data_IF_868063332161
#
_entry.id   IF_868063332161
#
_cell.length_a   1.000
_cell.length_b   1.000
_cell.length_c   1.000
_cell.angle_alpha   90.00
_cell.angle_beta   90.00
_cell.angle_gamma   90.00
#
_symmetry.space_group_name_H-M   'P 1'
#
loop_
_entity.id
_entity.type
_entity.pdbx_description
1 polymer ?
#
# COMPACT_ATOMS: atom_id res chain seq x y z
N UNK A 1 18.90 -2.37 -6.58
CA UNK A 1 19.28 -2.81 -5.29
C UNK A 1 18.80 -2.70 -4.47
N UNK A 2 18.02 -3.50 -3.91
CA UNK A 2 17.42 -3.50 -2.27
C UNK A 2 18.73 -3.06 -1.36
N UNK A 3 19.53 -1.87 -1.15
CA UNK A 3 20.34 -2.03 -0.21
C UNK A 3 20.57 -2.20 1.33
N UNK A 4 21.02 -2.89 1.57
CA UNK A 4 20.81 -3.43 3.00
C UNK A 4 19.98 -4.03 3.81
N UNK A 5 19.05 -4.97 3.39
CA UNK A 5 18.28 -5.19 4.02
C UNK A 5 17.81 -6.81 2.94
N UNK A 6 17.58 -7.92 4.35
CA UNK A 6 17.44 -8.94 4.54
C UNK A 6 16.28 -9.46 4.14
N UNK A 7 15.66 -9.54 2.94
CA UNK A 7 14.33 -10.44 2.21
C UNK A 7 14.18 -11.71 2.30
N UNK A 8 12.82 -11.61 3.21
CA UNK A 8 12.41 -13.26 3.19
C UNK A 8 11.94 -13.18 2.35
N UNK A 9 12.25 -14.62 1.05
CA UNK A 9 12.12 -15.13 0.06
C UNK A 9 10.72 -15.69 0.31
N UNK A 10 9.41 -15.38 -0.34
CA UNK A 10 8.07 -16.20 -0.07
C UNK A 10 7.81 -16.92 -2.07
N UNK A 11 7.37 -18.08 -1.32
CA UNK A 11 6.97 -18.77 -3.00
C UNK A 11 6.14 -17.99 -3.79
N UNK A 12 6.17 -17.86 -4.53
CA UNK A 12 5.50 -16.91 -5.83
C UNK A 12 4.52 -17.57 -6.45
N UNK A 13 3.91 -19.14 -6.28
CA UNK A 13 3.49 -20.23 -6.62
C UNK A 13 2.31 -19.98 -7.06
N UNK A 14 1.24 -19.06 -6.23
CA UNK A 14 0.41 -17.81 -5.93
C UNK A 14 -0.20 -17.06 -5.59
N UNK A 15 -0.89 -16.12 -6.76
CA UNK A 15 -1.00 -14.62 -6.39
C UNK A 15 -1.89 -14.49 -4.74
N UNK A 16 -1.66 -14.11 -3.96
CA UNK A 16 -2.72 -13.60 -2.67
C UNK A 16 -4.00 -12.67 -3.02
N UNK A 17 -3.40 -11.85 -3.81
CA UNK A 17 -4.49 -10.86 -4.40
C UNK A 17 -4.51 -10.76 -6.10
N UNK A 18 -5.44 -10.81 -6.58
CA UNK A 18 -5.81 -10.21 -7.69
C UNK A 18 -6.87 -9.57 -8.48
N UNK A 19 -6.53 -8.66 -9.46
CA UNK A 19 -7.62 -8.22 -10.32
C UNK A 19 -8.11 -8.61 -11.36
N UNK A 20 -9.52 -8.82 -12.01
CA UNK A 20 -9.42 -9.72 -13.43
C UNK A 20 -10.23 -8.83 -13.85
N UNK A 21 -9.79 -8.05 -15.19
CA UNK A 21 -11.00 -7.13 -16.19
C UNK A 21 -11.49 -5.86 -15.43
N UNK A 22 -11.31 -5.73 -14.36
CA UNK A 22 -11.78 -4.50 -13.64
C UNK A 22 -12.21 -3.06 -14.49
N UNK A 23 -13.47 -2.97 -14.39
CA UNK A 23 -14.03 -1.70 -14.84
C UNK A 23 -14.76 -0.90 -14.00
N UNK A 24 -14.71 0.82 -14.04
CA UNK A 24 -15.26 1.43 -13.72
C UNK A 24 -15.61 3.02 -14.44
N UNK A 25 -16.92 3.50 -14.55
CA UNK A 25 -17.09 4.92 -14.98
C UNK A 25 -17.54 5.63 -13.97
N UNK A 26 -17.73 6.84 -14.45
CA UNK A 26 -18.81 7.73 -13.68
C UNK A 26 -18.87 8.74 -15.01
N UNK A 27 -20.58 8.45 -14.74
CA UNK A 27 -21.34 9.73 -15.87
C UNK A 27 -21.22 9.01 -17.09
N UNK A 28 -21.13 7.48 -17.41
CA UNK A 28 -20.94 7.48 -19.00
C UNK A 28 -18.91 7.40 -18.99
N UNK A 29 -18.09 8.03 -18.38
CA UNK A 29 -16.71 8.43 -18.78
C UNK A 29 -16.10 7.17 -18.23
N UNK A 30 -15.74 6.48 -18.89
CA UNK A 30 -14.60 5.81 -18.29
C UNK A 30 -13.45 5.93 -17.48
N UNK A 31 -13.57 5.26 -16.16
CA UNK A 31 -12.21 5.58 -15.40
C UNK A 31 -11.20 4.77 -15.65
N UNK A 32 -11.28 3.21 -14.98
CA UNK A 32 -11.24 2.14 -15.69
C UNK A 32 -11.44 0.87 -16.40
N UNK A 33 -10.51 0.68 -17.63
CA UNK A 33 -10.77 -0.02 -18.38
C UNK A 33 -9.85 -1.22 -18.17
N UNK A 34 -10.71 -2.61 -18.11
CA UNK A 34 -10.37 -4.01 -17.83
C UNK A 34 -8.83 -3.95 -17.66
N UNK A 35 -8.93 -3.17 -15.92
CA UNK A 35 -7.75 -3.45 -14.89
C UNK A 35 -7.27 -4.67 -14.80
N UNK A 36 -6.27 -5.40 -15.16
CA UNK A 36 -5.83 -6.77 -14.81
C UNK A 36 -4.74 -6.63 -13.77
N UNK A 37 -4.27 -7.15 -13.07
CA UNK A 37 -2.92 -7.52 -11.79
C UNK A 37 -2.74 -8.52 -10.80
N UNK A 38 -2.01 -8.48 -10.73
CA UNK A 38 -1.82 -9.90 -9.89
C UNK A 38 -0.89 -9.28 -8.32
N UNK A 39 -0.99 -9.64 -7.16
CA UNK A 39 -0.14 -9.69 -6.21
C UNK A 39 0.90 -10.83 -5.79
N UNK A 40 1.64 -11.14 -5.30
CA UNK A 40 2.63 -12.42 -4.51
C UNK A 40 2.71 -12.13 -3.23
N UNK A 41 2.37 -12.99 -2.26
CA UNK A 41 2.98 -12.80 -1.03
C UNK A 41 4.51 -12.24 -0.54
N UNK A 42 4.25 -11.72 0.26
CA UNK A 42 5.91 -10.96 0.57
C UNK A 42 6.72 -10.24 -1.02
N UNK A 43 5.58 -9.70 -2.12
CA UNK A 43 5.89 -8.62 -3.12
C UNK A 43 5.52 -7.00 -3.09
N UNK A 44 6.56 -6.23 -3.15
CA UNK A 44 6.24 -5.21 -3.06
C UNK A 44 5.97 -4.35 -4.80
N UNK A 45 5.12 -3.79 -4.76
CA UNK A 45 4.08 -3.59 -6.85
C UNK A 45 4.07 -2.41 -6.32
N UNK A 46 4.75 -1.60 -7.03
CA UNK A 46 4.07 -0.20 -7.72
C UNK A 46 3.30 0.04 -8.74
N UNK A 47 2.27 1.39 -8.08
CA UNK A 47 1.37 1.35 -9.84
C UNK A 47 1.87 3.08 -9.99
N UNK A 48 2.13 3.37 -10.89
CA UNK A 48 2.51 4.47 -11.64
C UNK A 48 1.83 4.60 -12.23
N UNK A 49 1.58 5.96 -12.98
CA UNK A 49 0.82 6.64 -13.79
C UNK A 49 0.51 8.31 -13.51
N UNK A 50 0.31 8.96 -14.58
CA UNK A 50 0.28 10.07 -14.22
C UNK A 50 -1.06 10.63 -13.39
N UNK A 51 -1.39 11.94 -13.02
CA UNK A 51 -2.31 12.30 -12.14
C UNK A 51 -3.27 12.14 -13.17
N UNK A 52 -4.78 11.85 -12.09
CA UNK A 52 -6.28 11.93 -13.45
C UNK A 52 -5.80 10.46 -14.22
N UNK A 53 -5.21 9.48 -14.05
CA UNK A 53 -4.95 8.09 -14.70
C UNK A 53 -5.90 7.11 -13.87
N UNK A 54 -6.99 7.61 -12.66
CA UNK A 54 -7.43 6.06 -12.03
C UNK A 54 -6.83 5.45 -10.86
N UNK A 55 -5.50 6.01 -10.84
CA UNK A 55 -4.87 5.24 -9.29
C UNK A 55 -5.75 5.66 -7.96
N UNK A 56 -6.19 6.79 -7.59
CA UNK A 56 -7.02 6.66 -6.14
C UNK A 56 -8.83 5.87 -6.65
N UNK A 57 -9.04 5.64 -7.87
CA UNK A 57 -10.24 5.12 -8.13
C UNK A 57 -10.25 3.48 -8.11
N UNK A 58 -9.24 3.03 -8.51
CA UNK A 58 -8.82 1.58 -8.50
C UNK A 58 -8.58 1.24 -6.69
N UNK A 59 -8.00 2.01 -6.08
CA UNK A 59 -7.69 1.64 -4.35
C UNK A 59 -9.03 2.14 -4.09
N UNK A 60 -9.50 2.99 -4.37
CA UNK A 60 -10.95 2.55 -3.73
C UNK A 60 -12.10 2.06 -4.10
N UNK A 61 -11.87 1.47 -5.24
CA UNK A 61 -12.22 0.09 -5.99
C UNK A 61 -12.14 -1.02 -5.06
N UNK A 62 -10.74 -1.20 -4.65
CA UNK A 62 -10.01 -2.70 -3.76
C UNK A 62 -10.30 -2.61 -3.08
N UNK A 63 -10.67 -1.04 -1.89
CA UNK A 63 -10.67 -1.48 -0.39
C UNK A 63 -12.47 -1.36 -0.42
N UNK A 64 -12.96 -1.05 -1.47
CA UNK A 64 -14.41 -1.61 -1.25
C UNK A 64 -15.36 -0.17 -0.84
N UNK A 65 -15.09 1.02 -1.14
CA UNK A 65 -15.42 2.68 -1.01
C UNK A 65 -16.22 2.47 -2.23
N UNK A 66 -15.70 2.04 -3.37
CA UNK A 66 -16.65 2.32 -4.45
C UNK A 66 -17.02 1.14 -4.98
N UNK A 67 -17.98 0.43 -6.03
CA UNK A 67 -17.97 -1.05 -6.88
C UNK A 67 -17.44 -0.48 -7.82
N UNK A 68 -16.87 -2.15 -8.47
CA UNK A 68 -16.79 -2.03 -9.91
C UNK A 68 -18.11 -2.45 -10.50
N UNK A 69 -17.86 -1.93 -11.82
CA UNK A 69 -19.26 -1.67 -12.67
C UNK A 69 -19.25 -3.54 -12.94
N UNK A 70 -17.86 -3.85 -13.67
CA UNK A 70 -17.77 -5.23 -14.07
C UNK A 70 -15.78 -5.76 -13.65
N UNK A 71 -15.95 -6.90 -13.61
CA UNK A 71 -14.86 -7.55 -13.51
C UNK A 71 -14.41 -8.24 -11.73
N UNK A 72 -13.66 -9.22 -11.37
CA UNK A 72 -13.45 -9.49 -10.18
C UNK A 72 -12.23 -8.87 -9.79
N UNK A 73 -12.29 -9.18 -8.10
CA UNK A 73 -11.56 -8.76 -7.01
C UNK A 73 -11.02 -10.10 -6.46
N UNK A 74 -10.31 -10.85 -6.21
CA UNK A 74 -9.33 -12.29 -5.57
C UNK A 74 -9.01 -11.92 -4.69
N UNK A 75 -9.30 -12.05 -3.34
CA UNK A 75 -8.27 -12.26 -2.06
C UNK A 75 -8.42 -13.54 -1.98
N UNK A 76 -6.90 -14.60 -1.28
CA UNK A 76 -6.81 -15.73 -1.47
C UNK A 76 -7.64 -16.47 -1.94
N UNK A 77 -8.09 -16.85 -3.46
CA UNK A 77 -9.25 -17.44 -3.82
C UNK A 77 -10.18 -17.08 -3.60
N UNK A 78 -10.44 -16.40 -2.61
CA UNK A 78 -12.34 -15.84 -2.75
C UNK A 78 -12.35 -14.18 -3.32
N UNK A 79 -13.81 -14.46 -4.33
CA UNK A 79 -13.98 -13.31 -4.92
C UNK A 79 -14.85 -11.99 -3.62
N UNK A 80 -14.31 -10.80 -4.02
CA UNK A 80 -14.82 -9.83 -2.44
C UNK A 80 -15.09 -8.57 -3.33
N UNK A 81 -15.51 -8.71 -4.63
CA UNK A 81 -15.77 -7.46 -5.35
C UNK A 81 -17.28 -6.69 -4.85
N UNK A 82 -17.99 -7.81 -4.21
CA UNK A 82 -19.61 -7.08 -3.53
C UNK A 82 -19.18 -6.76 -2.10
N UNK A 83 -18.37 -7.03 -1.41
CA UNK A 83 -17.61 -6.89 -0.13
C UNK A 83 -17.83 -5.45 0.33
N UNK A 84 -18.05 -5.15 1.46
CA UNK A 84 -18.22 -3.56 2.04
C UNK A 84 -17.02 -3.42 2.46
N UNK A 85 -15.90 -2.40 2.90
CA UNK A 85 -14.94 -1.85 3.07
C UNK A 85 -14.42 -2.87 4.51
N UNK A 86 -15.57 -3.06 5.58
CA UNK A 86 -15.35 -3.43 7.12
C UNK A 86 -14.94 -5.09 6.71
N UNK A 87 -15.66 -5.71 5.61
CA UNK A 87 -15.54 -7.20 5.25
C UNK A 87 -14.06 -7.30 4.13
N UNK A 88 -13.86 -6.74 4.02
CA UNK A 88 -12.38 -6.48 2.60
C UNK A 88 -11.18 -6.58 4.04
N UNK A 89 -11.08 -5.53 4.93
CA UNK A 89 -10.11 -5.44 5.85
C UNK A 89 -10.33 -6.61 6.85
N UNK A 90 -11.11 -6.99 7.50
CA UNK A 90 -11.40 -8.57 7.95
C UNK A 90 -10.86 -9.42 6.88
N UNK A 91 -11.19 -9.77 5.81
CA UNK A 91 -10.52 -10.69 5.03
C UNK A 91 -9.06 -10.58 4.93
N UNK A 92 -8.21 -9.53 5.37
CA UNK A 92 -7.12 -8.82 5.18
C UNK A 92 -6.42 -7.77 4.17
N UNK A 93 -7.52 -7.16 3.50
CA UNK A 93 -7.11 -5.95 2.97
C UNK A 93 -6.64 -4.91 3.71
N UNK A 94 -5.31 -4.21 4.09
CA UNK A 94 -4.54 -2.89 4.91
C UNK A 94 -4.67 -1.87 3.87
N UNK A 95 -5.48 -0.87 4.23
CA UNK A 95 -5.20 0.65 3.61
C UNK A 95 -3.83 1.79 3.86
N UNK A 96 -3.73 2.30 3.72
CA UNK A 96 -2.86 3.63 4.57
C UNK A 96 -3.24 4.72 3.55
N UNK A 97 -4.02 5.67 3.68
CA UNK A 97 -4.57 6.77 2.76
C UNK A 97 -3.23 7.83 2.92
N UNK A 98 -3.42 8.49 1.68
CA UNK A 98 -2.65 9.83 1.82
C UNK A 98 -3.11 10.72 2.69
N UNK A 99 -4.10 10.88 3.32
CA UNK A 99 -4.39 11.77 4.20
C UNK A 99 -4.05 11.30 5.59
N UNK A 100 -3.48 12.24 6.58
CA UNK A 100 -3.99 12.08 7.90
C UNK A 100 -4.47 10.91 8.79
N UNK A 101 -4.57 9.47 9.32
CA UNK A 101 -5.67 8.88 9.66
C UNK A 101 -5.23 8.36 11.18
N UNK A 102 -4.95 9.46 11.74
CA UNK A 102 -4.51 9.16 14.02
C UNK A 102 -6.10 9.64 14.25
N UNK A 103 -6.06 8.71 15.57
CA UNK A 103 -7.16 9.56 16.40
C UNK A 103 -6.27 10.40 16.98
N UNK A 104 -6.96 11.01 18.07
CA UNK A 104 -6.39 12.39 18.63
C UNK A 104 -6.41 11.76 20.57
N UNK A 105 -5.08 10.96 20.46
CA UNK A 105 -5.10 10.36 21.19
C UNK A 105 -3.90 9.63 21.64
N UNK A 106 -3.15 9.16 22.68
CA UNK A 106 -1.54 8.81 22.44
C UNK A 106 -1.24 8.06 21.51
N UNK A 107 0.26 7.90 21.35
CA UNK A 107 0.46 7.38 20.26
C UNK A 107 0.13 5.77 20.80
N UNK A 108 0.65 5.41 22.11
CA UNK A 108 0.09 4.39 22.63
C UNK A 108 -0.99 4.00 22.77
N UNK A 109 -1.90 4.58 23.01
CA UNK A 109 -3.79 4.61 22.77
C UNK A 109 -4.06 4.21 21.49
N UNK A 110 -3.39 5.03 20.58
CA UNK A 110 -3.32 4.67 18.67
C UNK A 110 -3.72 3.15 18.25
N UNK A 111 -2.39 2.79 19.16
CA UNK A 111 -2.20 1.18 18.81
C UNK A 111 -2.94 -0.06 19.49
N UNK A 112 -3.35 0.15 20.60
CA UNK A 112 -3.99 -0.30 21.74
C UNK A 112 -5.40 -0.39 21.72
N UNK A 113 -6.04 0.75 21.08
CA UNK A 113 -7.31 0.58 20.52
C UNK A 113 -7.97 -0.12 19.49
N UNK A 114 -7.11 0.07 18.84
CA UNK A 114 -6.86 -1.28 17.68
C UNK A 114 -7.11 -2.54 17.86
N UNK A 115 -5.83 -2.30 18.79
CA UNK A 115 -6.02 -3.91 19.67
C UNK A 115 -6.87 -4.23 20.05
N UNK A 116 -7.88 -3.65 21.05
CA UNK A 116 -8.72 -3.83 21.79
C UNK A 116 -10.78 -4.45 20.82
N UNK A 117 -9.85 -3.89 19.55
CA UNK A 117 -11.41 -4.36 18.88
C UNK A 117 -11.05 -5.32 17.96
N UNK A 118 -9.53 -5.92 18.24
CA UNK A 118 -9.24 -6.77 17.27
C UNK A 118 -8.53 -8.36 17.86
N UNK A 119 -8.21 -8.23 19.20
CA UNK A 119 -7.61 -9.02 19.82
C UNK A 119 -8.41 -9.23 21.48
N UNK A 120 -8.71 -10.35 22.06
CA UNK A 120 -9.92 -10.83 22.68
C UNK A 120 -8.77 -10.79 24.21
N UNK A 121 -8.12 -11.51 24.06
CA UNK A 121 -6.83 -11.53 25.56
C UNK A 121 -6.57 -10.05 25.53
N UNK A 122 -6.11 -9.43 26.76
CA UNK A 122 -5.77 -8.20 27.25
C UNK A 122 -4.23 -8.08 27.26
N UNK A 123 -3.48 -9.39 27.59
CA UNK A 123 -2.23 -9.49 27.46
C UNK A 123 -1.57 -9.37 26.17
N UNK A 124 -2.08 -10.08 25.12
CA UNK A 124 -1.91 -10.10 23.94
C UNK A 124 -1.82 -8.73 23.51
N UNK A 125 -3.20 -8.06 23.64
CA UNK A 125 -3.16 -6.65 23.45
C UNK A 125 -1.57 -5.70 23.99
N UNK A 126 -1.88 -5.86 25.21
CA UNK A 126 -0.51 -5.24 25.46
C UNK A 126 1.05 -5.42 25.01
N UNK A 127 1.17 -7.04 24.85
CA UNK A 127 2.58 -7.52 24.27
C UNK A 127 2.81 -7.02 22.69
N UNK A 128 1.03 -6.92 21.73
CA UNK A 128 1.41 -6.38 20.76
C UNK A 128 1.71 -4.78 20.56
N UNK A 129 1.03 -4.14 21.68
CA UNK A 129 1.53 -3.10 21.48
C UNK A 129 2.80 -2.45 22.10
N UNK A 130 3.31 -2.99 22.56
CA UNK A 130 5.04 -2.87 23.20
C UNK A 130 5.38 -2.89 21.94
N UNK A 131 5.31 -4.59 21.26
CA UNK A 131 6.12 -4.76 20.42
C UNK A 131 6.42 -3.74 18.94
N UNK A 132 4.88 -3.09 18.79
CA UNK A 132 5.02 -2.17 17.46
C UNK A 132 5.68 -0.98 17.90
N UNK A 133 4.89 -0.74 19.21
CA UNK A 133 6.21 1.04 19.45
C UNK A 133 7.39 0.45 19.03
N UNK A 134 8.23 -0.43 20.01
CA UNK A 134 9.21 -0.72 19.59
C UNK A 134 9.82 -0.93 18.11
N UNK A 135 8.84 -1.75 17.30
CA UNK A 135 9.64 -2.17 16.03
C UNK A 135 9.13 -0.82 15.30
N UNK A 136 8.48 0.07 15.18
CA UNK A 136 8.94 1.42 14.39
C UNK A 136 8.97 2.63 14.94
N UNK A 137 9.51 2.14 15.99
CA UNK A 137 10.36 3.36 17.00
C UNK A 137 9.63 4.40 17.40
N UNK A 138 8.54 4.02 18.14
CA UNK A 138 7.57 4.97 18.54
C UNK A 138 7.76 5.00 20.04
N UNK A 139 8.12 4.33 21.08
CA UNK A 139 8.61 3.93 21.90
C UNK A 139 8.71 5.29 22.68
N UNK A 140 9.60 6.15 22.55
CA UNK A 140 9.92 7.39 23.16
C UNK A 140 8.87 8.38 22.71
N UNK A 141 7.69 8.00 21.73
CA UNK A 141 6.54 8.93 21.91
C UNK A 141 5.43 8.63 22.23
N UNK A 142 5.33 7.48 22.97
CA UNK A 142 4.47 6.28 23.66
C UNK A 142 3.17 7.42 24.09
N UNK A 143 3.44 8.63 24.95
CA UNK A 143 2.58 9.01 25.73
C UNK A 143 2.23 10.70 24.65
N UNK A 144 2.92 10.93 23.80
CA UNK A 144 2.49 11.87 22.49
C UNK A 144 1.33 11.38 22.26
N UNK A 145 0.62 13.01 22.09
CA UNK A 145 -0.88 13.09 21.71
C UNK A 145 -0.13 12.79 19.86
N UNK A 146 -1.16 11.95 19.21
CA UNK A 146 -0.74 12.05 18.11
C UNK A 146 -1.12 13.32 17.12
N UNK A 147 -1.71 14.09 17.46
CA UNK A 147 -1.98 15.22 16.84
C UNK A 147 -0.50 16.42 16.71
N UNK A 148 0.43 15.95 17.67
CA UNK A 148 1.78 16.61 17.78
C UNK A 148 3.01 16.31 17.02
N UNK A 149 2.13 15.13 16.31
CA UNK A 149 3.44 14.18 15.52
C UNK A 149 3.97 15.08 14.14
N UNK A 150 5.22 14.58 14.08
CA UNK A 150 5.70 15.10 12.68
C UNK A 150 4.92 14.06 11.84
N UNK A 151 5.37 14.63 10.39
CA UNK A 151 4.50 13.41 9.35
C UNK A 151 5.38 12.18 8.97
N UNK A 152 6.72 12.06 9.41
CA UNK A 152 7.50 10.65 9.64
C UNK A 152 7.04 9.70 10.85
N UNK A 153 6.37 10.60 11.59
CA UNK A 153 6.33 10.50 12.83
C UNK A 153 4.88 9.53 12.92
N UNK A 154 3.96 10.07 12.42
CA UNK A 154 2.58 10.03 12.15
C UNK A 154 2.34 8.60 11.17
N UNK A 155 3.38 8.61 9.93
CA UNK A 155 3.05 7.62 8.86
C UNK A 155 3.77 6.56 9.52
N UNK A 156 4.90 6.23 10.84
CA UNK A 156 5.35 5.12 11.25
C UNK A 156 4.06 4.97 11.67
N UNK A 157 3.57 5.54 12.75
CA UNK A 157 2.06 4.91 13.83
C UNK A 157 1.26 4.72 12.38
N UNK A 158 1.08 5.03 11.61
CA UNK A 158 0.09 4.56 10.66
C UNK A 158 0.34 3.15 10.11
N UNK A 159 2.01 2.81 9.59
CA UNK A 159 2.10 1.47 9.55
C UNK A 159 2.03 0.65 10.37
N UNK A 160 2.68 0.92 11.74
CA UNK A 160 2.00 0.14 12.81
C UNK A 160 0.88 -0.28 13.09
N UNK A 161 -0.13 0.48 13.01
CA UNK A 161 -1.41 0.21 12.99
C UNK A 161 -2.01 -0.59 11.89
N UNK A 162 -1.46 -0.72 10.81
CA UNK A 162 -1.77 -1.56 9.75
C UNK A 162 -1.42 -3.14 10.00
N UNK A 163 -0.37 -3.76 10.80
CA UNK A 163 0.01 -5.02 10.93
C UNK A 163 -1.26 -5.66 12.44
N UNK A 164 -1.77 -4.53 13.18
CA UNK A 164 -2.56 -5.09 13.79
C UNK A 164 -3.56 -6.20 13.53
N UNK A 165 -3.97 -6.06 12.08
CA UNK A 165 -4.83 -6.79 11.30
C UNK A 165 -4.33 -7.88 10.87
N UNK A 166 -3.16 -8.36 10.86
CA UNK A 166 -2.02 -9.36 9.87
C UNK A 166 -2.59 -9.21 8.76
N UNK A 167 -2.98 -7.94 8.13
CA UNK A 167 -3.08 -7.90 6.92
C UNK A 167 -1.94 -8.88 5.86
N UNK A 168 -3.14 -9.71 4.57
CA UNK A 168 -2.42 -10.40 3.31
C UNK A 168 -1.96 -9.06 2.39
N UNK A 169 -2.52 -8.09 2.41
CA UNK A 169 -2.28 -7.05 1.29
C UNK A 169 -2.25 -6.16 1.51
N UNK A 170 -1.75 -4.99 2.15
CA UNK A 170 -1.09 -3.70 2.15
C UNK A 170 -1.07 -2.64 0.76
N UNK A 171 -2.31 -1.60 0.76
CA UNK A 171 -2.42 -0.62 -0.17
C UNK A 171 -1.47 0.60 0.45
N UNK A 172 -0.52 1.15 -0.18
CA UNK A 172 0.08 2.40 0.59
C UNK A 172 0.01 3.62 -0.65
N UNK A 173 -1.13 4.52 -0.51
CA UNK A 173 -1.26 5.76 -1.24
C UNK A 173 -0.60 6.61 -0.94
N UNK A 174 0.46 6.95 -1.28
CA UNK A 174 1.62 8.12 -1.59
C UNK A 174 2.25 8.23 0.15
N UNK A 175 2.95 6.71 0.52
CA UNK A 175 3.63 7.02 1.90
C UNK A 175 4.61 7.67 2.21
N UNK A 176 5.07 8.49 1.03
CA UNK A 176 6.46 8.93 1.20
C UNK A 176 6.11 10.53 1.00
N UNK A 177 5.21 10.90 0.15
CA UNK A 177 4.81 12.35 -0.02
C UNK A 177 4.88 13.41 1.19
N UNK A 178 5.47 14.46 1.04
CA UNK A 178 5.74 15.61 1.31
C UNK A 178 6.70 15.39 2.83
N UNK A 179 7.46 14.72 2.13
CA UNK A 179 8.40 13.97 3.56
C UNK A 179 10.16 13.91 3.11
N UNK A 180 10.68 14.64 4.37
CA UNK A 180 12.10 14.89 3.52
C UNK A 180 12.71 13.63 3.17
N UNK A 181 14.06 13.81 2.49
CA UNK A 181 15.22 12.43 1.65
C UNK A 181 15.18 11.66 3.12
N UNK A 182 15.59 11.86 4.31
CA UNK A 182 16.42 11.32 4.86
C UNK A 182 14.95 10.50 5.89
N UNK A 183 13.90 11.15 5.82
CA UNK A 183 12.39 10.26 6.17
C UNK A 183 11.56 9.30 5.11
N UNK A 184 11.91 9.82 3.92
CA UNK A 184 11.70 8.74 3.02
C UNK A 184 11.90 7.51 3.18
N UNK A 185 13.64 7.67 3.31
CA UNK A 185 14.52 6.06 3.78
C UNK A 185 13.75 5.30 4.65
N UNK A 186 13.79 6.50 5.89
CA UNK A 186 13.24 5.20 7.30
C UNK A 186 11.88 5.04 6.48
N UNK A 187 10.96 5.56 6.12
CA UNK A 187 9.60 5.26 5.74
C UNK A 187 9.67 3.78 4.93
N UNK A 188 10.73 3.62 3.55
CA UNK A 188 11.17 2.80 2.85
C UNK A 188 11.76 1.52 3.79
N UNK A 189 12.18 1.68 5.07
CA UNK A 189 12.55 0.61 5.63
C UNK A 189 10.97 0.02 6.41
N UNK A 190 10.37 0.53 7.11
CA UNK A 190 9.34 0.28 7.63
C UNK A 190 8.05 -0.56 6.21
N UNK A 191 8.28 0.03 5.29
CA UNK A 191 7.71 -0.65 4.21
C UNK A 191 8.35 -2.21 4.08
N UNK A 192 9.88 -2.05 3.57
CA UNK A 192 10.12 -3.52 3.19
C UNK A 192 9.63 -4.44 4.64
N UNK A 193 9.86 -4.16 5.46
CA UNK A 193 9.57 -4.80 7.04
C UNK A 193 8.25 -5.86 6.67
N UNK A 194 7.02 -4.43 6.24
CA UNK A 194 5.69 -5.23 6.30
C UNK A 194 5.91 -6.55 5.34
N UNK A 195 6.97 -5.91 4.11
CA UNK A 195 6.94 -7.06 3.15
C UNK A 195 7.62 -8.52 4.01
N UNK A 196 8.59 -8.35 4.46
CA UNK A 196 9.23 -9.32 5.35
C UNK A 196 7.81 -10.13 6.26
N UNK A 197 7.20 -9.41 6.74
CA UNK A 197 5.63 -10.50 7.32
C UNK A 197 5.09 -10.88 6.04
N UNK A 198 5.31 -11.26 5.17
CA UNK A 198 4.92 -11.63 3.88
C UNK A 198 3.35 -11.09 3.76
N UNK A 199 3.18 -9.75 4.22
CA UNK A 199 2.08 -8.79 3.19
C UNK A 199 3.07 -8.68 1.83
N UNK A 200 1.86 -8.88 0.80
CA UNK A 200 1.97 -8.27 -0.64
C UNK A 200 1.25 -6.60 -0.63
N UNK A 201 2.32 -6.12 -1.11
CA UNK A 201 2.23 -4.11 -1.05
C UNK A 201 2.05 -3.81 -2.62
N UNK A 202 0.85 -3.22 -2.66
CA UNK A 202 0.24 -1.83 -3.43
C UNK A 202 0.80 -1.10 -3.12
N UNK A 203 1.54 -0.42 -4.14
CA UNK A 203 1.86 1.61 -4.10
C UNK A 203 2.29 2.13 -4.47
N UNK A 204 1.42 3.74 -4.32
CA UNK A 204 1.89 4.44 -5.25
C UNK A 204 2.80 5.41 -4.71
N UNK A 205 3.26 6.57 -5.56
CA UNK A 205 4.15 7.62 -4.97
C UNK A 205 3.75 8.48 -6.00
N UNK A 206 4.65 9.91 -6.05
CA UNK A 206 4.68 10.74 -7.28
C UNK A 206 6.03 10.51 -7.48
N UNK A 207 6.75 10.79 -6.60
CA UNK A 207 8.33 10.06 -7.05
C UNK A 207 8.96 8.75 -7.30
N UNK A 208 8.90 8.56 -8.46
CA UNK A 208 9.13 6.87 -9.06
C UNK A 208 10.58 6.73 -8.80
N UNK A 209 11.54 7.34 -8.64
CA UNK A 209 12.49 7.43 -8.08
C UNK A 209 12.38 6.72 -6.34
N UNK A 210 12.07 6.66 -5.91
CA UNK A 210 11.82 6.42 -4.35
C UNK A 210 11.31 4.87 -4.20
N UNK A 211 10.21 4.85 -5.19
CA UNK A 211 9.31 4.12 -5.74
C UNK A 211 10.26 2.79 -5.81
N UNK A 212 11.40 3.31 -6.93
CA UNK A 212 12.07 2.18 -7.84
C UNK A 212 13.32 1.56 -6.76
N UNK A 213 13.34 2.12 -5.29
CA UNK A 213 14.68 1.60 -4.91
C UNK A 213 13.75 0.72 -3.88
N UNK A 214 12.65 0.72 -3.80
CA UNK A 214 11.89 -0.46 -2.70
C UNK A 214 11.11 -1.73 -3.51
N UNK A 215 10.49 -1.30 -5.04
CA UNK A 215 9.68 -1.92 -5.88
C UNK A 215 9.98 -3.18 -6.35
N UNK A 216 9.74 -4.53 -5.78
CA UNK A 216 10.21 -5.85 -7.07
C UNK A 216 10.11 -5.51 -8.43
N UNK A 217 8.59 -4.96 -8.64
CA UNK A 217 7.74 -4.77 -9.97
C UNK A 217 7.19 -3.66 -10.07
N UNK A 218 6.34 -3.03 -11.53
CA UNK A 218 5.29 -2.21 -11.11
C UNK A 218 4.52 -2.58 -12.16
N UNK A 219 3.34 -1.83 -12.02
CA UNK A 219 2.54 -1.56 -13.24
C UNK A 219 2.18 0.10 -13.23
N UNK A 220 2.42 0.38 -15.27
CA UNK A 220 1.95 1.65 -14.98
C UNK A 220 0.29 2.09 -15.75
N UNK A 221 -0.73 3.13 -14.97
CA UNK A 221 -2.07 2.87 -15.28
C UNK A 221 -1.70 4.21 -16.16
N UNK A 222 -2.32 4.23 -17.63
CA UNK A 222 -2.48 4.96 -18.29
C UNK A 222 -3.58 5.20 -18.95
N UNK A 223 -4.13 5.95 -19.83
CA UNK A 223 -5.36 5.89 -20.74
C UNK A 223 -6.37 4.72 -20.37
N UNK A 224 -6.74 5.04 -18.75
CA UNK A 224 -8.02 4.28 -18.32
C UNK A 224 -6.93 2.74 -17.90
N UNK A 225 -5.76 2.45 -18.86
CA UNK A 225 -5.66 0.68 -18.74
C UNK A 225 -4.29 0.81 -18.02
N UNK A 226 -3.86 -0.73 -17.89
CA UNK A 226 -2.12 -1.27 -17.81
C UNK A 226 -1.36 -0.81 -19.45
N UNK A 227 -0.58 0.20 -19.62
CA UNK A 227 0.07 0.06 -20.34
C UNK A 227 1.89 -0.27 -20.55
N UNK A 228 1.61 -0.75 -19.40
CA UNK A 228 3.02 -1.63 -18.98
C UNK A 228 3.28 -2.02 -17.97
N UNK A 229 4.09 -2.81 -17.51
CA UNK A 229 4.56 -3.67 -16.59
C UNK A 229 5.56 -4.47 -16.47
N UNK A 230 6.49 -4.62 -15.47
CA UNK A 230 7.67 -5.05 -15.23
C UNK A 230 8.51 -4.42 -14.07
N UNK A 231 9.61 -5.18 -14.14
CA UNK A 231 10.32 -4.74 -13.10
C UNK A 231 10.92 -3.44 -13.49
N UNK A 232 11.77 -2.04 -12.28
CA UNK A 232 12.17 -0.90 -12.65
C UNK A 232 12.86 -0.45 -14.06
N UNK A 233 13.93 -1.36 -14.13
CA UNK A 233 14.74 -1.82 -15.55
C UNK A 233 14.01 -1.69 -16.43
N UNK A 234 12.55 -2.73 -16.87
CA UNK A 234 12.10 -2.47 -17.56
C UNK A 234 11.08 -1.78 -17.83
N UNK A 235 10.12 -0.85 -17.10
CA UNK A 235 9.81 0.07 -17.26
C UNK A 235 10.33 0.96 -17.77
N UNK A 236 11.53 1.42 -17.49
CA UNK A 236 12.37 2.65 -17.98
C UNK A 236 12.40 2.45 -18.87
N UNK A 237 12.80 1.39 -20.24
CA UNK A 237 12.39 0.92 -20.85
C UNK A 237 11.31 0.94 -22.07
N UNK A 238 10.20 1.18 -21.37
CA UNK A 238 9.24 0.89 -22.03
C UNK A 238 8.91 2.38 -23.00
N UNK A 239 9.03 2.01 -24.09
CA UNK A 239 8.53 3.41 -25.25
C UNK A 239 6.97 4.21 -24.43
N UNK A 240 5.75 3.18 -24.28
CA UNK A 240 4.20 3.82 -24.01
C UNK A 240 4.69 4.31 -22.58
N UNK A 241 5.82 3.81 -21.38
CA UNK A 241 5.93 4.78 -20.10
C UNK A 241 6.23 5.61 -20.24
N UNK A 242 7.43 6.07 -20.94
CA UNK A 242 8.57 7.07 -21.64
C UNK A 242 7.30 7.97 -21.90
N UNK A 243 6.57 7.75 -23.03
CA UNK A 243 5.43 8.81 -23.42
C UNK A 243 4.88 9.29 -22.41
N UNK A 244 4.08 8.77 -21.66
CA UNK A 244 2.89 8.94 -21.63
C UNK A 244 2.98 9.01 -19.64
N UNK A 245 4.18 8.87 -19.25
CA UNK A 245 4.54 8.98 -17.70
C UNK A 245 5.84 9.89 -17.49
N UNK A 246 6.91 9.54 -18.04
CA UNK A 246 8.30 10.21 -17.51
C UNK A 246 8.14 11.71 -18.61
N UNK A 247 7.44 11.75 -19.62
CA UNK A 247 8.10 12.47 -20.39
C UNK A 247 9.38 12.57 -21.40
N UNK A 248 9.53 12.95 -22.65
CA UNK A 248 10.25 12.92 -23.45
C UNK A 248 11.41 13.14 -23.51
N UNK A 249 11.74 14.20 -22.21
CA UNK A 249 13.49 14.22 -21.91
C UNK A 249 13.73 13.13 -20.81
N UNK A 250 13.10 12.42 -20.34
CA UNK A 250 13.78 10.90 -19.70
C UNK A 250 14.43 9.57 -21.01
N UNK A 251 15.20 10.60 -21.41
CA UNK A 251 16.42 9.43 -21.78
C UNK A 251 17.46 9.15 -20.85
N UNK A 252 18.05 7.79 -20.73
CA UNK A 252 18.73 7.35 -20.08
C UNK A 252 20.33 7.37 -21.05
#
# INVERSE_FOLDING_TARGET
MKKGFRIIKFKKDKPVFQIKDVTKSYDGRPILKKISMNLYPGECVGLLGPNGSGKSTLYSTIIGEIYADAGKIILKGKEIQDQPVHLRSKAGIGYLSQQRSVFDMSVHDNILGICQFTIKNVEDQIKLTERLLDEFNLQHLRNIEASNLSGGEVRRLMLARLLINKPSVVLLDEPMAALDPIVVQDIQKYILKLQNYGCAILITDHQFNNLFDIVDRAYVLGEQSIIAQGTPSEILKSSKAIELYFGPSYRT
#
